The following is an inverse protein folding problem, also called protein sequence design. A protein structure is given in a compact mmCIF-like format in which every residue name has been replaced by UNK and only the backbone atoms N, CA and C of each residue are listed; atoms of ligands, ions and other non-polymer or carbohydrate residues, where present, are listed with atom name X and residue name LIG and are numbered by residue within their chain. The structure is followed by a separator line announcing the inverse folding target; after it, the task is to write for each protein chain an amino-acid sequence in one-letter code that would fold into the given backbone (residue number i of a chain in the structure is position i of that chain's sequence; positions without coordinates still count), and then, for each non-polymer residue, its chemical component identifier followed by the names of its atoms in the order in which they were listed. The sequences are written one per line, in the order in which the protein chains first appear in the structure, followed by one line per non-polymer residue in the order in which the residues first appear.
data_IF_083244675774
#
_entry.id   IF_083244675774
#
_cell.length_a   1.000
_cell.length_b   1.000
_cell.length_c   1.000
_cell.angle_alpha   90.00
_cell.angle_beta   90.00
_cell.angle_gamma   90.00
#
_symmetry.space_group_name_H-M   'P 1'
#
loop_
_entity.id
_entity.type
_entity.pdbx_description
1 polymer ?
#
# COMPACT_ATOMS: atom_id res chain seq x y z
N UNK A 1 15.43 -14.51 -20.11
CA UNK A 1 15.85 -13.91 -19.22
C UNK A 1 15.18 -12.82 -19.08
N UNK A 2 13.16 -12.79 -18.44
CA UNK A 2 12.67 -11.70 -18.23
C UNK A 2 12.49 -10.96 -17.21
N UNK A 3 12.44 -9.88 -17.44
CA UNK A 3 12.74 -8.47 -16.95
C UNK A 3 12.05 -8.38 -15.77
N UNK A 4 12.61 -8.30 -14.27
CA UNK A 4 12.16 -7.90 -13.02
C UNK A 4 11.70 -6.39 -12.52
N UNK A 5 10.93 -6.08 -13.55
CA UNK A 5 10.48 -4.38 -13.51
C UNK A 5 8.82 -4.41 -12.75
N UNK A 6 8.34 -5.52 -12.40
CA UNK A 6 6.72 -6.04 -12.85
C UNK A 6 6.38 -6.41 -10.77
N UNK A 7 7.62 -6.64 -10.13
CA UNK A 7 6.84 -6.96 -8.78
C UNK A 7 6.76 -5.97 -7.27
N UNK A 8 6.97 -4.79 -7.78
CA UNK A 8 6.56 -3.31 -7.20
C UNK A 8 5.15 -3.19 -7.66
N UNK A 9 4.59 -3.33 -8.90
CA UNK A 9 3.35 -2.77 -9.42
C UNK A 9 2.25 -3.55 -8.83
N UNK A 10 2.37 -5.04 -8.51
CA UNK A 10 2.29 -6.15 -7.89
C UNK A 10 1.78 -6.41 -6.16
N UNK A 11 2.60 -5.36 -5.69
CA UNK A 11 3.13 -5.30 -3.90
C UNK A 11 1.75 -3.90 -3.79
N UNK A 12 1.03 -3.21 -4.83
CA UNK A 12 0.06 -2.28 -4.52
C UNK A 12 -1.19 -2.60 -4.24
N UNK A 13 -1.53 -3.48 -5.45
CA UNK A 13 -2.90 -4.56 -5.21
C UNK A 13 -2.92 -5.62 -4.05
N UNK A 14 -1.40 -6.01 -3.54
CA UNK A 14 -1.38 -6.63 -2.71
C UNK A 14 -1.91 -6.39 -1.22
N UNK A 15 -1.13 -5.27 -1.05
CA UNK A 15 -1.16 -4.78 0.03
C UNK A 15 -2.71 -4.12 -0.08
N UNK A 16 -3.41 -3.55 -0.45
CA UNK A 16 -4.84 -2.88 -0.83
C UNK A 16 -5.57 -4.39 -0.38
N UNK A 17 -5.87 -5.32 -1.48
CA UNK A 17 -6.11 -6.50 -0.87
C UNK A 17 -6.10 -7.29 0.57
N UNK A 18 -4.87 -6.83 0.84
CA UNK A 18 -5.05 -7.82 2.20
C UNK A 18 -5.55 -7.02 3.45
N UNK A 19 -5.04 -5.58 3.12
CA UNK A 19 -5.90 -4.30 3.88
C UNK A 19 -7.61 -4.54 4.12
N UNK A 20 -8.22 -4.74 3.18
CA UNK A 20 -9.83 -4.74 2.72
C UNK A 20 -10.17 -6.08 3.26
N UNK A 21 -9.90 -7.31 2.58
CA UNK A 21 -10.01 -8.58 3.86
C UNK A 21 -10.35 -8.38 5.38
N UNK A 22 -8.77 -7.85 5.74
CA UNK A 22 -8.97 -7.78 7.11
C UNK A 22 -9.76 -6.59 7.85
N UNK A 23 -10.48 -5.51 7.29
CA UNK A 23 -11.36 -4.30 7.39
C UNK A 23 -12.40 -5.18 7.27
N UNK A 24 -13.02 -6.30 5.95
CA UNK A 24 -14.47 -6.77 6.29
C UNK A 24 -14.56 -7.84 7.01
N UNK A 25 -13.73 -9.06 7.45
CA UNK A 25 -14.16 -9.99 8.49
C UNK A 25 -14.15 -9.74 9.97
N UNK A 26 -13.78 -8.30 10.13
CA UNK A 26 -13.77 -7.93 11.73
C UNK A 26 -14.69 -6.58 12.07
N UNK A 27 -16.17 -7.30 13.30
CA UNK A 27 -16.67 -6.61 13.79
C UNK A 27 -17.07 -5.60 14.69
N UNK A 28 -15.45 -5.32 14.97
CA UNK A 28 -14.86 -4.22 15.96
C UNK A 28 -14.67 -2.76 15.12
N UNK A 29 -15.53 -1.89 15.10
CA UNK A 29 -15.75 -0.77 14.10
C UNK A 29 -14.31 0.25 14.56
N UNK A 30 -14.14 0.52 15.74
CA UNK A 30 -13.56 1.21 16.60
C UNK A 30 -11.79 0.76 16.32
N UNK A 31 -11.85 -0.56 16.69
CA UNK A 31 -10.11 -0.70 17.01
C UNK A 31 -9.71 -0.95 15.31
N UNK A 32 -10.55 -0.84 14.72
CA UNK A 32 -10.13 -1.49 13.05
C UNK A 32 -10.04 -0.28 12.20
N UNK A 33 -10.78 0.77 12.90
CA UNK A 33 -10.53 2.87 12.86
C UNK A 33 -9.23 2.66 12.89
N UNK A 34 -8.36 2.99 13.78
CA UNK A 34 -7.23 2.99 14.38
C UNK A 34 -6.04 2.03 13.38
N UNK A 35 -7.06 0.53 13.22
CA UNK A 35 -5.28 -0.01 12.56
C UNK A 35 -5.38 0.63 10.77
N UNK A 36 -6.62 0.93 10.37
CA UNK A 36 -7.03 1.92 8.98
C UNK A 36 -5.87 2.60 8.81
N UNK A 37 -6.23 3.71 10.05
CA UNK A 37 -5.35 4.65 9.42
C UNK A 37 -3.75 4.51 9.92
N UNK A 38 -3.37 3.73 10.94
CA UNK A 38 -2.14 3.27 10.69
C UNK A 38 -1.46 3.00 9.37
N UNK A 39 -2.33 1.97 8.71
CA UNK A 39 -2.19 1.42 7.33
C UNK A 39 -1.98 2.31 6.10
N UNK A 40 -3.39 3.23 6.63
CA UNK A 40 -3.37 4.06 5.53
C UNK A 40 -2.33 5.07 5.57
N UNK A 41 -1.94 5.62 6.61
CA UNK A 41 -0.66 6.21 6.76
C UNK A 41 0.74 5.76 6.16
N UNK A 42 1.16 4.82 6.48
CA UNK A 42 1.87 4.05 6.05
C UNK A 42 2.14 3.49 4.44
N UNK A 43 0.60 3.30 3.70
CA UNK A 43 0.33 3.27 2.25
C UNK A 43 0.67 4.51 1.94
N UNK A 44 -0.02 5.83 2.13
CA UNK A 44 0.57 7.10 1.87
C UNK A 44 2.11 7.26 1.77
N UNK A 45 2.45 7.21 2.71
CA UNK A 45 4.18 7.68 3.14
C UNK A 45 5.05 6.61 1.81
N UNK A 46 4.81 5.40 1.47
CA UNK A 46 5.11 4.50 0.73
C UNK A 46 4.83 4.84 -0.93
N UNK A 47 3.88 5.36 -1.12
CA UNK A 47 3.31 6.26 -2.35
C UNK A 47 4.65 7.59 -2.54
N UNK A 48 4.29 7.70 -1.43
CA UNK A 48 5.08 9.68 -1.60
C UNK A 48 6.60 9.30 -1.68
N UNK A 49 7.19 8.08 -0.91
CA UNK A 49 8.29 8.03 -1.10
C UNK A 49 9.12 7.43 -2.54
N UNK A 50 7.64 6.56 -3.41
CA UNK A 50 7.83 5.89 -4.60
C UNK A 50 7.96 7.41 -5.59
N UNK A 51 6.99 8.09 -5.68
CA UNK A 51 6.71 9.00 -6.22
C UNK A 51 7.84 10.26 -6.86
N UNK A 52 8.42 10.53 -5.38
CA UNK A 52 9.14 10.65 -5.53
C UNK A 52 10.83 10.44 -6.17
N UNK A 53 10.94 9.31 -6.03
CA UNK A 53 12.34 8.33 -6.91
C UNK A 53 11.19 8.42 -8.34
N UNK A 54 10.26 8.50 -8.60
CA UNK A 54 9.98 8.42 -10.33
C UNK A 54 10.27 9.68 -10.59
N UNK A 55 9.92 11.01 -10.21
CA UNK A 55 9.99 12.28 -10.64
C UNK A 55 11.71 12.51 -10.98
N UNK A 56 12.44 12.00 -10.31
CA UNK A 56 14.05 11.88 -10.22
C UNK A 56 14.50 11.21 -11.83
N UNK A 57 14.02 9.85 -12.03
CA UNK A 57 14.05 9.61 -12.98
C UNK A 57 13.93 10.05 -14.68
N UNK A 58 12.87 11.61 -14.47
CA UNK A 58 12.20 11.64 -15.39
C UNK A 58 12.52 13.44 -15.92
N UNK A 59 13.87 13.45 -14.87
CA UNK A 59 14.70 14.63 -15.30
C UNK A 59 16.21 15.11 -15.48
#
# INVERSE_FOLDING_TARGET
MAKKKNNIMLIIPAFLLMGTAIGVQMQSIIKHSITGLIVGIIVYFFLLFRNKKIKKTNS
#
